data_IF_719900635387
#
_entry.id   IF_719900635387
#
_cell.length_a   1.000
_cell.length_b   1.000
_cell.length_c   1.000
_cell.angle_alpha   90.00
_cell.angle_beta   90.00
_cell.angle_gamma   90.00
#
_symmetry.space_group_name_H-M   'P 1'
#
loop_
_entity.id
_entity.type
_entity.pdbx_description
1 polymer ?
#
# COMPACT_ATOMS: atom_id res chain seq x y z
N UNK A 1 -12.86 34.13 -23.61
CA UNK A 1 -12.99 32.89 -24.46
C UNK A 1 -11.53 32.12 -24.53
N UNK A 2 -11.97 31.27 -23.77
CA UNK A 2 -11.29 29.69 -23.56
C UNK A 2 -10.98 29.01 -24.66
N UNK A 3 -10.17 28.94 -25.34
CA UNK A 3 -10.09 27.80 -26.50
C UNK A 3 -9.74 26.61 -25.65
N UNK A 4 -10.64 25.80 -25.09
CA UNK A 4 -10.45 24.25 -25.17
C UNK A 4 -9.82 23.42 -26.41
N UNK A 5 -8.25 23.27 -25.75
CA UNK A 5 -7.57 22.44 -26.22
C UNK A 5 -7.96 20.91 -26.82
N UNK A 6 -8.93 21.13 -27.67
CA UNK A 6 -8.95 19.08 -28.14
C UNK A 6 -7.60 18.45 -28.27
N UNK A 7 -8.34 17.07 -27.20
CA UNK A 7 -7.19 16.68 -26.98
C UNK A 7 -6.95 15.67 -28.22
N UNK A 8 -5.80 15.95 -28.83
CA UNK A 8 -5.29 15.16 -30.07
C UNK A 8 -5.04 13.54 -29.43
N UNK A 9 -5.95 12.92 -29.67
CA UNK A 9 -6.26 11.79 -29.34
C UNK A 9 -4.60 10.91 -29.93
N UNK A 10 -3.77 10.62 -29.55
CA UNK A 10 -2.74 10.15 -29.03
C UNK A 10 -2.78 8.56 -29.38
N UNK A 11 -3.44 8.07 -29.89
CA UNK A 11 -3.76 6.51 -29.84
C UNK A 11 -3.16 6.01 -29.72
N UNK A 12 -2.00 6.19 -30.11
CA UNK A 12 0.01 5.17 -30.31
C UNK A 12 0.60 5.49 -28.87
N UNK A 13 0.68 5.69 -27.71
CA UNK A 13 1.53 5.23 -26.46
C UNK A 13 1.60 3.41 -26.33
N UNK A 14 2.25 3.03 -27.28
CA UNK A 14 2.48 1.51 -26.77
C UNK A 14 3.93 1.33 -27.37
N UNK A 15 4.44 0.56 -25.83
CA UNK A 15 6.20 0.04 -26.76
C UNK A 15 5.70 -0.99 -27.51
N UNK A 16 6.90 -0.89 -28.58
CA UNK A 16 7.46 -2.36 -29.08
C UNK A 16 8.03 -3.47 -28.32
N UNK A 17 8.40 -4.66 -28.17
CA UNK A 17 8.89 -5.12 -27.06
C UNK A 17 10.47 -5.31 -27.52
N UNK A 18 11.02 -4.92 -28.28
CA UNK A 18 12.41 -4.01 -28.52
C UNK A 18 13.02 -3.27 -28.02
N UNK A 19 11.95 -2.18 -27.34
CA UNK A 19 11.70 -0.99 -26.77
C UNK A 19 12.09 -1.04 -24.71
N UNK A 20 12.21 -2.55 -24.81
CA UNK A 20 12.14 -2.67 -23.50
C UNK A 20 13.19 -2.94 -23.10
N UNK A 21 14.24 -2.14 -22.30
CA UNK A 21 14.81 -2.89 -21.88
C UNK A 21 15.31 -4.28 -21.06
N UNK A 22 15.86 -5.27 -21.29
CA UNK A 22 15.74 -6.58 -20.85
C UNK A 22 15.95 -6.77 -19.18
N UNK A 23 16.81 -5.96 -18.70
CA UNK A 23 16.38 -5.89 -17.26
C UNK A 23 15.16 -5.78 -16.30
N UNK A 24 14.23 -5.15 -16.99
CA UNK A 24 12.35 -4.50 -16.31
C UNK A 24 11.46 -5.08 -17.54
N UNK A 25 12.36 -6.01 -18.32
CA UNK A 25 10.80 -6.94 -19.14
C UNK A 25 10.10 -7.36 -17.86
N UNK A 26 9.09 -7.09 -18.13
CA UNK A 26 8.07 -8.16 -17.48
C UNK A 26 7.87 -9.31 -17.13
N UNK A 27 8.10 -10.29 -16.25
CA UNK A 27 8.37 -12.01 -16.20
C UNK A 27 6.51 -12.05 -15.52
N UNK A 28 5.55 -12.61 -16.42
CA UNK A 28 4.70 -13.49 -16.67
C UNK A 28 4.54 -13.95 -15.36
N UNK A 29 3.58 -13.80 -14.39
CA UNK A 29 3.44 -14.31 -12.85
C UNK A 29 2.61 -14.79 -12.65
N UNK A 30 2.03 -16.50 -13.05
CA UNK A 30 1.01 -16.76 -12.34
C UNK A 30 0.61 -17.34 -10.93
N UNK A 31 0.59 -16.65 -10.29
CA UNK A 31 0.13 -16.82 -8.50
C UNK A 31 -1.18 -17.74 -8.55
N UNK A 32 -0.94 -19.11 -7.77
CA UNK A 32 -1.94 -19.54 -7.17
C UNK A 32 -2.20 -20.07 -6.17
N UNK A 33 -1.37 -19.44 -5.05
CA UNK A 33 -1.45 -20.16 -3.31
C UNK A 33 -2.28 -18.66 -2.52
N UNK A 34 -2.27 -18.81 -1.74
CA UNK A 34 -2.66 -17.84 -0.49
C UNK A 34 -2.23 -18.05 0.83
N UNK A 35 -2.08 -17.43 1.72
CA UNK A 35 -1.00 -17.92 2.87
C UNK A 35 -3.06 -18.36 4.01
N UNK A 36 -3.27 -19.06 4.54
CA UNK A 36 -3.99 -19.31 6.15
C UNK A 36 -3.19 -20.27 7.26
N UNK A 37 -3.69 -20.21 8.14
CA UNK A 37 -2.83 -20.67 9.00
C UNK A 37 -1.79 -21.34 9.68
N UNK A 38 -0.24 -20.60 8.73
CA UNK A 38 0.59 -20.62 8.34
C UNK A 38 1.18 -21.47 7.04
N UNK A 39 0.19 -22.03 6.54
CA UNK A 39 0.14 -22.28 5.00
C UNK A 39 -0.18 -21.61 3.85
N UNK A 40 1.22 -21.99 3.08
CA UNK A 40 0.85 -21.76 1.75
C UNK A 40 0.15 -22.25 0.73
N UNK A 41 -1.65 -22.51 0.84
CA UNK A 41 -2.83 -23.23 0.02
C UNK A 41 -2.80 -22.86 -1.57
N UNK A 42 -2.32 -24.02 -2.53
CA UNK A 42 -2.87 -23.56 -3.50
C UNK A 42 -4.41 -23.64 -3.75
N UNK A 43 -5.12 -22.30 -4.80
CA UNK A 43 -6.35 -22.73 -5.05
C UNK A 43 -6.36 -22.85 -6.82
N UNK A 44 -7.40 -24.28 -6.43
CA UNK A 44 -7.77 -24.31 -7.60
C UNK A 44 -9.01 -23.61 -8.22
N UNK A 45 -9.41 -22.63 -8.19
CA UNK A 45 -10.89 -21.76 -8.46
C UNK A 45 -10.60 -20.75 -9.59
N UNK A 46 -11.33 -19.85 -9.54
CA UNK A 46 -11.18 -18.50 -10.43
C UNK A 46 -9.93 -17.78 -10.50
N UNK A 47 -9.67 -17.61 -11.93
CA UNK A 47 -8.46 -16.58 -10.89
C UNK A 47 -9.09 -15.00 -11.93
N UNK A 48 -8.11 -14.08 -11.74
CA UNK A 48 -8.11 -12.32 -11.80
C UNK A 48 -6.86 -12.61 -12.56
N UNK A 49 -7.29 -11.80 -13.67
CA UNK A 49 -5.52 -11.26 -14.83
C UNK A 49 -5.30 -9.91 -14.44
N UNK A 50 -4.15 -9.77 -13.94
CA UNK A 50 -3.55 -8.43 -13.65
C UNK A 50 -2.67 -8.34 -14.80
N UNK A 51 -2.83 -6.80 -15.60
CA UNK A 51 -2.58 -6.15 -16.49
C UNK A 51 -2.07 -4.71 -15.63
N UNK A 52 -0.99 -4.84 -16.72
CA UNK A 52 -0.09 -3.08 -16.61
C UNK A 52 -0.88 -2.15 -17.31
N UNK A 53 -0.60 -1.14 -17.30
CA UNK A 53 -1.33 0.35 -17.53
C UNK A 53 -0.43 0.53 -19.42
N UNK A 54 1.08 0.24 -18.87
CA UNK A 54 1.69 0.01 -20.06
C UNK A 54 1.20 -0.77 -20.77
N UNK A 55 1.17 -0.45 -22.77
CA UNK A 55 0.64 -0.97 -23.60
C UNK A 55 2.36 -1.76 -24.49
N UNK A 56 2.18 -2.94 -24.38
CA UNK A 56 2.91 -3.70 -25.58
C UNK A 56 2.44 -4.21 -27.05
N UNK A 57 3.22 -4.36 -27.67
CA UNK A 57 2.53 -4.79 -28.75
C UNK A 57 2.29 -6.24 -29.14
N UNK A 58 1.25 -6.56 -29.62
CA UNK A 58 0.91 -8.05 -29.47
C UNK A 58 1.50 -9.08 -30.75
N UNK A 59 1.08 -9.98 -30.36
CA UNK A 59 1.69 -11.11 -31.86
C UNK A 59 1.03 -10.36 -33.38
N UNK A 60 0.17 -9.68 -33.78
CA UNK A 60 -0.72 -9.03 -34.67
C UNK A 60 -0.33 -7.80 -34.35
N UNK A 61 0.53 -6.88 -33.90
CA UNK A 61 0.90 -6.14 -34.10
C UNK A 61 0.39 -4.73 -33.41
N UNK A 62 -0.40 -5.11 -32.53
CA UNK A 62 -1.81 -4.63 -31.82
C UNK A 62 -0.90 -3.97 -30.35
N UNK A 63 -1.06 -2.18 -29.83
CA UNK A 63 -1.00 -1.81 -29.10
C UNK A 63 -2.09 -2.25 -27.76
N UNK A 64 -2.06 -3.67 -26.66
CA UNK A 64 -2.39 -4.21 -26.11
C UNK A 64 -2.00 -3.83 -24.76
N UNK A 65 -3.20 -3.68 -23.51
CA UNK A 65 -2.63 -4.03 -21.77
C UNK A 65 -1.43 -4.86 -22.06
N UNK A 66 -0.46 -4.93 -21.28
CA UNK A 66 0.38 -5.91 -21.11
C UNK A 66 -0.27 -7.12 -19.92
N UNK A 67 -0.21 -8.14 -19.89
CA UNK A 67 -0.29 -9.05 -19.32
C UNK A 67 0.76 -9.33 -18.19
N UNK A 68 0.45 -8.75 -16.82
CA UNK A 68 1.46 -9.44 -16.15
C UNK A 68 1.52 -10.82 -15.21
N UNK A 69 -0.21 -11.25 -15.32
CA UNK A 69 0.12 -12.69 -14.81
C UNK A 69 -1.35 -12.82 -14.15
N UNK A 70 -1.33 -13.85 -13.06
CA UNK A 70 -3.12 -13.94 -12.58
C UNK A 70 -2.88 -14.26 -11.18
N UNK A 71 -4.08 -13.97 -10.65
CA UNK A 71 -4.01 -14.26 -8.93
C UNK A 71 -5.03 -14.87 -8.61
N UNK A 72 -5.54 -15.72 -7.48
CA UNK A 72 -6.27 -16.10 -6.88
C UNK A 72 -7.55 -14.79 -6.87
N UNK A 73 -8.71 -15.22 -7.43
CA UNK A 73 -9.96 -14.05 -7.43
C UNK A 73 -11.20 -15.29 -6.96
N UNK A 74 -10.87 -15.33 -5.20
CA UNK A 74 -11.30 -15.88 -4.10
C UNK A 74 -12.71 -15.23 -3.65
N UNK A 75 -13.72 -16.46 -3.02
CA UNK A 75 -14.92 -16.16 -2.47
C UNK A 75 -14.84 -15.60 -1.07
N UNK A 76 -15.89 -15.88 -0.58
CA UNK A 76 -16.14 -15.44 1.11
C UNK A 76 -15.42 -16.91 1.78
N UNK A 77 -15.62 -17.79 1.91
CA UNK A 77 -15.18 -19.05 2.39
C UNK A 77 -14.11 -19.23 2.81
N UNK A 78 -12.85 -18.58 1.89
CA UNK A 78 -11.60 -18.70 2.01
C UNK A 78 -11.68 -17.08 3.71
N UNK A 79 -12.24 -16.43 3.18
CA UNK A 79 -11.67 -15.23 3.93
C UNK A 79 -12.62 -15.49 5.68
N UNK A 80 -13.91 -16.46 5.75
CA UNK A 80 -14.04 -16.78 6.85
C UNK A 80 -13.25 -17.68 7.60
N UNK A 81 -12.65 -18.50 6.73
CA UNK A 81 -11.50 -20.18 6.92
C UNK A 81 -10.26 -18.98 7.65
N UNK A 82 -9.92 -17.88 6.80
CA UNK A 82 -8.59 -16.66 7.86
C UNK A 82 -9.16 -16.12 8.78
N UNK A 83 -10.30 -15.59 9.08
CA UNK A 83 -10.88 -15.06 10.29
C UNK A 83 -10.53 -16.09 10.66
N UNK A 84 -11.29 -17.56 11.26
CA UNK A 84 -11.16 -18.50 11.87
C UNK A 84 -9.65 -18.81 12.56
N UNK A 85 -9.06 -18.47 11.54
CA UNK A 85 -7.55 -18.92 12.13
C UNK A 85 -6.66 -18.12 12.67
N UNK A 86 -7.06 -16.52 12.66
CA UNK A 86 -6.55 -15.47 13.08
C UNK A 86 -7.57 -15.59 14.91
N UNK A 87 -8.39 -15.51 14.39
CA UNK A 87 -9.00 -15.80 15.74
C UNK A 87 -8.63 -16.98 16.79
N UNK A 88 -8.28 -18.31 15.97
CA UNK A 88 -7.47 -19.23 17.38
C UNK A 88 -6.01 -18.89 17.21
N UNK A 89 -5.22 -18.32 16.57
CA UNK A 89 -3.89 -18.02 16.99
C UNK A 89 -3.91 -16.47 17.78
N UNK A 90 -4.61 -15.96 18.25
CA UNK A 90 -4.81 -15.07 19.22
C UNK A 90 -5.55 -15.61 20.49
N UNK A 91 -6.61 -16.61 20.39
CA UNK A 91 -7.44 -17.31 21.45
C UNK A 91 -7.39 -15.87 22.88
N UNK A 92 -8.50 -15.05 22.01
CA UNK A 92 -8.67 -13.74 23.23
C UNK A 92 -7.43 -13.40 24.04
N UNK A 93 -6.38 -13.16 23.40
CA UNK A 93 -4.98 -12.88 24.03
C UNK A 93 -3.93 -13.39 24.66
N UNK A 94 -4.61 -15.11 24.91
CA UNK A 94 -3.91 -16.22 25.34
C UNK A 94 -3.19 -17.13 24.34
N UNK A 95 -3.31 -16.97 23.20
CA UNK A 95 -2.17 -17.49 21.96
C UNK A 95 -1.13 -17.07 22.12
N UNK A 96 -0.55 -17.87 21.47
CA UNK A 96 1.30 -18.11 21.24
C UNK A 96 1.75 -16.53 21.23
N UNK A 97 1.16 -16.07 20.15
CA UNK A 97 1.54 -15.04 19.80
C UNK A 97 1.37 -13.38 20.56
N UNK A 98 0.04 -13.60 21.38
CA UNK A 98 -0.32 -12.52 21.99
C UNK A 98 0.77 -12.59 23.10
N UNK A 99 0.74 -13.75 23.63
CA UNK A 99 1.60 -13.77 24.43
C UNK A 99 3.02 -14.01 24.67
N UNK A 100 4.08 -14.34 23.05
CA UNK A 100 5.14 -14.34 23.10
C UNK A 100 5.98 -12.75 23.86
N UNK A 101 7.23 -13.16 23.95
CA UNK A 101 7.87 -11.66 24.67
C UNK A 101 8.02 -11.05 23.41
N UNK A 102 8.32 -10.12 23.35
CA UNK A 102 8.46 -8.82 22.62
C UNK A 102 9.48 -9.14 21.94
N UNK A 103 10.97 -9.76 22.55
CA UNK A 103 12.10 -9.96 21.96
C UNK A 103 11.99 -11.47 21.05
N UNK A 104 11.09 -11.88 21.20
CA UNK A 104 10.49 -12.88 20.29
C UNK A 104 9.98 -12.49 19.10
N UNK A 105 9.34 -12.18 19.52
CA UNK A 105 7.96 -11.17 18.27
C UNK A 105 8.74 -10.22 17.74
N UNK A 106 10.29 -9.76 18.04
CA UNK A 106 11.27 -9.17 17.10
C UNK A 106 11.81 -9.54 16.67
N UNK A 107 12.23 -10.77 17.08
CA UNK A 107 12.79 -11.79 16.02
C UNK A 107 12.41 -12.32 14.99
N UNK A 108 11.12 -12.75 15.19
CA UNK A 108 10.25 -13.20 13.99
C UNK A 108 10.11 -11.75 12.73
N UNK A 109 10.12 -10.44 13.59
CA UNK A 109 10.00 -9.35 12.14
C UNK A 109 10.98 -9.16 11.57
N UNK A 110 12.63 -9.74 12.19
CA UNK A 110 13.83 -9.09 12.04
C UNK A 110 14.25 -10.67 10.70
N UNK A 111 13.39 -11.71 11.17
CA UNK A 111 13.75 -12.63 10.15
C UNK A 111 12.83 -12.15 8.75
N UNK A 112 11.83 -11.71 8.96
CA UNK A 112 10.84 -11.50 7.85
C UNK A 112 11.41 -10.48 6.92
N UNK A 113 11.83 -9.19 7.65
CA UNK A 113 12.81 -8.26 6.74
C UNK A 113 13.86 -8.73 6.17
N UNK A 114 14.68 -9.25 6.59
CA UNK A 114 15.73 -10.53 5.86
C UNK A 114 15.37 -10.97 5.02
N UNK A 115 14.26 -11.71 4.46
CA UNK A 115 13.88 -12.31 3.44
C UNK A 115 13.59 -11.61 2.54
N UNK A 116 12.40 -10.06 2.89
CA UNK A 116 11.62 -9.41 2.30
C UNK A 116 12.79 -8.51 1.73
N UNK A 117 14.13 -8.93 1.66
CA UNK A 117 15.16 -7.68 1.14
C UNK A 117 15.97 -8.35 -0.13
N UNK A 118 15.22 -10.28 0.07
CA UNK A 118 16.01 -10.43 -1.28
C UNK A 118 15.27 -10.37 -2.63
N UNK A 119 13.79 -10.44 -2.45
CA UNK A 119 13.07 -9.79 -3.48
C UNK A 119 13.27 -8.24 -4.35
N UNK A 120 13.84 -7.42 -3.18
CA UNK A 120 14.06 -6.14 -3.33
C UNK A 120 13.05 -6.04 -5.26
N UNK A 121 14.06 -6.54 -6.43
CA UNK A 121 14.23 -6.45 -7.44
C UNK A 121 12.70 -6.77 -8.09
N UNK A 122 12.62 -7.88 -7.66
CA UNK A 122 11.47 -8.54 -8.20
C UNK A 122 10.16 -7.45 -7.66
N UNK A 123 10.17 -7.20 -6.03
CA UNK A 123 8.85 -6.06 -5.82
C UNK A 123 8.99 -4.64 -6.72
N UNK A 124 10.35 -4.42 -6.67
CA UNK A 124 10.30 -3.16 -7.70
C UNK A 124 9.85 -2.98 -9.07
N UNK A 125 9.97 -4.28 -9.64
CA UNK A 125 9.70 -4.22 -11.03
C UNK A 125 8.32 -4.35 -11.36
N UNK A 126 7.00 -5.29 -10.24
CA UNK A 126 5.83 -4.95 -10.17
C UNK A 126 5.38 -3.89 -9.85
N UNK A 127 5.92 -2.64 -9.02
CA UNK A 127 5.75 -1.56 -8.82
C UNK A 127 5.92 -0.39 -9.93
N UNK A 128 7.08 -0.81 -11.22
CA UNK A 128 6.90 0.18 -12.16
C UNK A 128 5.54 -0.63 -13.21
N UNK A 129 5.54 -1.94 -13.29
CA UNK A 129 4.70 -2.55 -14.19
C UNK A 129 2.93 -2.59 -13.98
N UNK A 130 2.82 -2.79 -12.66
CA UNK A 130 1.38 -2.92 -12.29
C UNK A 130 0.55 -1.38 -11.97
N UNK A 131 1.67 -0.54 -11.06
CA UNK A 131 1.03 0.83 -11.18
C UNK A 131 1.63 2.18 -11.76
N UNK A 132 2.83 1.40 -12.35
CA UNK A 132 3.15 2.78 -13.48
C UNK A 132 4.07 3.74 -12.64
N UNK A 133 4.85 3.31 -11.65
CA UNK A 133 5.31 3.89 -10.18
C UNK A 133 6.90 4.24 -11.02
N UNK A 134 7.85 5.21 -11.52
CA UNK A 134 8.86 5.33 -11.68
C UNK A 134 9.91 4.60 -11.02
N UNK A 135 10.96 4.05 -12.00
CA UNK A 135 12.20 3.42 -11.14
C UNK A 135 12.79 3.75 -10.00
N UNK A 136 12.95 5.03 -9.74
CA UNK A 136 13.40 5.99 -8.64
C UNK A 136 12.19 5.52 -7.65
N UNK A 137 11.39 5.92 -7.69
CA UNK A 137 10.18 5.83 -6.54
C UNK A 137 9.54 4.79 -6.55
N UNK A 138 10.23 3.50 -7.13
CA UNK A 138 9.49 2.41 -7.16
C UNK A 138 10.97 1.70 -6.24
N UNK A 139 12.12 2.23 -5.81
CA UNK A 139 12.72 1.69 -5.08
C UNK A 139 12.96 2.13 -4.10
N UNK A 140 12.39 3.66 -3.83
CA UNK A 140 12.13 4.61 -2.79
C UNK A 140 11.26 3.84 -1.99
N UNK A 141 10.16 3.22 -2.72
CA UNK A 141 8.85 2.57 -1.97
C UNK A 141 9.86 1.30 -1.31
N UNK A 142 9.98 0.61 -1.91
CA UNK A 142 10.31 -0.70 -1.12
C UNK A 142 11.68 -0.36 0.05
N UNK A 143 12.78 0.53 -0.63
CA UNK A 143 13.57 0.92 0.86
C UNK A 143 13.47 1.84 2.31
N UNK A 144 12.38 2.62 1.54
CA UNK A 144 12.03 3.02 3.01
C UNK A 144 10.75 2.35 3.64
N UNK A 145 10.18 1.14 3.17
CA UNK A 145 9.27 0.13 3.59
C UNK A 145 10.01 -0.60 4.80
N UNK A 146 11.70 -1.09 4.19
CA UNK A 146 12.61 -1.98 5.01
C UNK A 146 13.00 -0.89 6.33
N UNK A 147 13.37 -0.31 5.93
CA UNK A 147 13.52 1.91 7.01
C UNK A 147 12.43 1.37 7.59
N UNK A 148 11.28 1.77 7.05
CA UNK A 148 10.30 1.87 8.09
C UNK A 148 9.79 0.89 8.99
N UNK A 149 9.62 -0.76 9.08
CA UNK A 149 10.22 -2.10 9.64
C UNK A 149 10.98 -1.41 10.48
N UNK A 150 12.55 -1.82 10.08
CA UNK A 150 13.70 -1.23 11.28
C UNK A 150 13.16 -0.39 12.19
N UNK A 151 12.99 0.90 11.64
CA UNK A 151 12.16 1.77 12.67
C UNK A 151 11.03 1.69 13.93
N UNK A 152 10.05 0.62 12.90
CA UNK A 152 9.35 0.20 14.04
C UNK A 152 9.07 -0.94 15.38
N UNK A 153 10.62 -1.77 14.80
CA UNK A 153 11.32 -2.46 15.88
C UNK A 153 12.08 -1.29 16.81
N UNK A 154 12.70 -1.00 16.45
CA UNK A 154 13.33 0.42 17.63
C UNK A 154 12.31 1.09 18.20
N UNK A 155 11.62 1.84 17.68
CA UNK A 155 9.87 2.19 18.45
C UNK A 155 9.68 0.93 19.48
N UNK A 156 9.54 0.05 19.14
CA UNK A 156 8.40 -1.02 19.97
C UNK A 156 9.78 -1.26 21.25
N UNK A 157 11.08 -1.45 20.85
CA UNK A 157 11.96 -1.51 21.81
C UNK A 157 11.84 -0.58 23.16
N UNK A 158 11.99 0.75 22.67
CA UNK A 158 11.90 1.95 23.02
C UNK A 158 10.48 2.07 23.98
N UNK A 159 9.60 1.49 23.45
CA UNK A 159 8.17 1.41 24.25
C UNK A 159 8.71 0.08 25.18
N UNK A 160 8.40 -0.54 25.00
CA UNK A 160 8.71 -2.15 26.08
C UNK A 160 9.52 -1.43 27.01
N UNK A 161 10.56 -1.07 26.96
CA UNK A 161 11.87 -0.65 27.89
C UNK A 161 10.71 0.51 29.35
N UNK A 162 10.30 1.35 28.41
CA UNK A 162 9.06 2.51 28.95
C UNK A 162 8.06 1.67 30.03
N UNK A 163 7.20 0.51 29.17
CA UNK A 163 6.46 -0.14 30.20
C UNK A 163 6.97 -0.93 31.16
N UNK A 164 8.39 -1.39 30.88
CA UNK A 164 9.30 -1.81 32.32
C UNK A 164 9.24 -1.08 33.55
N UNK A 165 9.28 -0.13 33.65
CA UNK A 165 9.02 1.28 34.37
C UNK A 165 7.65 1.41 35.30
N UNK A 166 7.94 1.68 36.93
CA UNK A 166 6.54 2.65 37.50
C UNK A 166 6.84 4.01 37.27
N UNK A 167 5.49 4.86 36.92
CA UNK A 167 4.94 6.18 36.76
C UNK A 167 5.12 6.17 38.41
N UNK A 168 4.96 7.83 38.81
CA UNK A 168 4.91 7.89 40.32
C UNK A 168 4.30 9.51 39.91
N UNK A 169 2.85 9.63 40.38
CA UNK A 169 2.14 10.80 40.68
C UNK A 169 1.30 11.18 41.80
N UNK A 170 2.04 11.94 42.27
CA UNK A 170 1.71 12.20 44.04
C UNK A 170 2.25 11.05 45.09
N UNK A 171 0.86 10.10 45.19
CA UNK A 171 1.07 8.87 45.98
C UNK A 171 0.56 7.85 45.20
N UNK A 172 0.12 7.98 43.49
CA UNK A 172 0.02 6.77 43.31
C UNK A 172 1.23 6.39 42.51
N UNK A 173 1.41 5.20 42.30
CA UNK A 173 2.00 4.38 41.23
C UNK A 173 1.64 3.48 40.25
N UNK A 174 1.91 3.82 39.27
CA UNK A 174 0.90 3.43 37.99
C UNK A 174 2.13 2.42 37.49
N UNK A 175 1.95 1.25 36.59
CA UNK A 175 2.50 0.48 35.94
C UNK A 175 2.21 0.74 34.68
N UNK A 176 1.90 1.03 33.56
CA UNK A 176 1.57 0.90 32.20
C UNK A 176 2.11 -0.16 31.12
N UNK A 177 1.06 -0.63 30.49
CA UNK A 177 1.63 -2.14 29.86
C UNK A 177 0.04 -1.78 28.72
N UNK A 178 1.12 -1.41 27.61
CA UNK A 178 0.43 -2.22 25.96
C UNK A 178 0.06 -3.70 26.08
N UNK A 179 -1.11 -4.26 25.92
CA UNK A 179 -1.73 -5.46 25.21
C UNK A 179 -1.88 -5.62 23.52
N UNK A 180 -2.17 -6.26 22.75
CA UNK A 180 -2.91 -6.71 21.84
C UNK A 180 -4.58 -6.27 22.11
N UNK A 181 -4.60 -5.92 20.74
CA UNK A 181 -6.76 -5.51 20.43
C UNK A 181 -6.84 -6.94 20.42
N UNK A 182 -6.65 -7.74 19.20
CA UNK A 182 -7.06 -8.79 18.73
C UNK A 182 -6.79 -9.11 17.07
N UNK A 183 -7.80 -9.02 16.29
CA UNK A 183 -8.00 -9.64 15.23
C UNK A 183 -7.93 -8.19 14.23
N UNK A 184 -7.00 -8.00 13.42
CA UNK A 184 -6.80 -6.60 12.61
C UNK A 184 -7.37 -7.47 11.23
N UNK A 185 -8.26 -6.67 10.52
CA UNK A 185 -8.35 -6.59 9.27
C UNK A 185 -7.27 -5.29 8.25
N UNK A 186 -6.67 -5.42 7.72
CA UNK A 186 -5.47 -4.75 6.74
C UNK A 186 -5.99 -4.64 5.24
N UNK A 187 -6.06 -3.66 4.89
CA UNK A 187 -6.84 -3.16 3.51
C UNK A 187 -5.68 -1.99 3.49
N UNK A 188 -4.55 -2.22 2.21
CA UNK A 188 -3.66 -1.49 1.92
C UNK A 188 -4.89 -0.31 0.82
N UNK A 189 -3.62 0.86 0.09
CA UNK A 189 -4.23 1.56 -1.20
C UNK A 189 -3.29 0.97 -2.19
N UNK A 190 -3.64 1.17 -3.51
CA UNK A 190 -3.20 0.90 -4.41
C UNK A 190 -1.84 1.70 -5.29
N UNK A 191 -2.04 2.98 -4.59
CA UNK A 191 -0.82 3.86 -5.20
C UNK A 191 0.50 3.96 -4.23
N UNK A 192 0.21 3.12 -2.89
CA UNK A 192 1.44 2.61 -2.27
C UNK A 192 1.40 1.40 -1.83
N UNK A 193 1.16 0.56 -2.22
CA UNK A 193 1.03 -1.17 -2.43
C UNK A 193 1.59 -1.51 -0.96
N UNK A 194 3.07 -1.36 -1.42
CA UNK A 194 3.86 -1.83 0.05
C UNK A 194 4.00 -1.32 0.83
N UNK A 195 4.39 0.52 0.52
CA UNK A 195 4.98 0.87 2.58
C UNK A 195 3.50 1.44 3.18
N UNK A 196 2.25 1.92 2.37
CA UNK A 196 1.29 2.35 3.29
C UNK A 196 0.31 0.68 3.69
N UNK A 197 0.37 -0.39 3.29
CA UNK A 197 -0.14 -1.26 3.52
C UNK A 197 0.66 -1.82 4.86
N UNK A 198 2.27 -1.52 4.76
CA UNK A 198 2.97 -2.00 6.04
C UNK A 198 2.64 -0.97 7.13
N UNK A 199 2.86 -0.22 6.86
CA UNK A 199 3.07 0.80 8.17
C UNK A 199 1.53 0.19 8.30
N UNK A 200 0.56 -0.09 8.27
CA UNK A 200 -0.99 -0.50 9.15
C UNK A 200 -0.48 -1.93 9.48
N UNK A 201 0.23 -2.91 8.97
CA UNK A 201 0.66 -4.30 9.11
C UNK A 201 1.49 -4.55 9.68
N UNK A 202 2.85 -3.75 9.78
CA UNK A 202 3.70 -4.56 11.29
C UNK A 202 3.73 -3.71 12.27
N UNK A 203 3.19 -2.66 12.66
CA UNK A 203 2.98 -2.30 13.76
C UNK A 203 2.14 -3.27 14.50
N UNK A 204 1.04 -3.69 13.89
CA UNK A 204 -0.08 -4.06 14.09
C UNK A 204 0.27 -5.58 14.67
N UNK A 205 0.96 -6.55 13.83
CA UNK A 205 1.39 -7.54 14.25
C UNK A 205 2.61 -7.71 15.63
N UNK A 206 3.24 -6.38 15.23
CA UNK A 206 4.55 -6.13 16.38
C UNK A 206 4.21 -6.18 17.91
N UNK A 207 2.67 -6.11 17.73
CA UNK A 207 2.02 -5.33 19.07
C UNK A 207 1.37 -6.68 19.50
N UNK A 208 1.42 -7.73 18.64
CA UNK A 208 1.01 -9.30 19.21
C UNK A 208 -0.58 -9.27 18.82
N UNK A 209 -0.96 -8.55 17.65
CA UNK A 209 -1.91 -8.82 16.80
C UNK A 209 -1.90 -10.01 16.15
N UNK A 210 -3.24 -10.68 15.79
CA UNK A 210 -3.35 -11.51 14.58
C UNK A 210 -3.80 -10.69 13.21
N UNK A 211 -3.47 -11.02 12.00
CA UNK A 211 -4.37 -10.01 10.88
C UNK A 211 -4.61 -10.91 9.77
N UNK A 212 -5.40 -10.00 8.85
CA UNK A 212 -5.69 -10.44 7.96
C UNK A 212 -5.54 -10.05 6.98
N UNK A 213 -4.82 -10.27 5.48
CA UNK A 213 -4.46 -9.00 5.16
C UNK A 213 -4.78 -9.40 3.47
N UNK A 214 -5.69 -8.10 3.01
CA UNK A 214 -6.16 -7.96 1.56
C UNK A 214 -4.87 -7.47 0.74
N UNK A 215 -4.32 -7.77 -0.44
CA UNK A 215 -3.65 -6.48 -1.11
C UNK A 215 -4.43 -5.89 -1.96
N UNK A 216 -4.23 -4.54 -2.47
CA UNK A 216 -4.84 -3.66 -3.03
C UNK A 216 -5.59 -4.34 -4.70
N UNK A 217 -5.98 -4.31 -5.58
CA UNK A 217 -6.30 -4.41 -6.80
C UNK A 217 -5.35 -4.57 -7.95
N UNK A 218 -4.65 -3.08 -7.62
CA UNK A 218 -3.76 -2.66 -8.56
C UNK A 218 -2.04 -2.81 -7.33
N UNK A 219 -1.46 -2.94 -7.94
CA UNK A 219 -0.04 -3.71 -6.65
C UNK A 219 -0.29 -5.02 -6.16
N UNK A 220 -1.40 -6.07 -6.63
CA UNK A 220 -1.34 -7.22 -6.23
C UNK A 220 -0.05 -8.43 -6.21
N UNK A 221 1.02 -8.59 -7.42
CA UNK A 221 1.87 -8.83 -7.43
C UNK A 221 2.54 -9.06 -6.69
N UNK A 222 3.00 -7.72 -6.28
CA UNK A 222 4.44 -7.39 -5.16
C UNK A 222 4.63 -8.15 -4.35
N UNK A 223 3.36 -8.62 -3.61
CA UNK A 223 3.24 -9.41 -2.25
C UNK A 223 3.55 -11.18 -2.82
N UNK A 224 3.41 -11.59 -3.94
CA UNK A 224 3.79 -12.90 -3.92
C UNK A 224 4.67 -13.37 -4.35
N UNK A 225 6.25 -12.66 -4.52
CA UNK A 225 7.17 -12.75 -3.99
C UNK A 225 7.78 -12.96 -2.27
N UNK A 226 6.63 -12.09 -1.48
CA UNK A 226 6.99 -12.08 0.17
C UNK A 226 5.62 -13.11 0.98
N UNK A 227 5.62 -14.20 -0.40
CA UNK A 227 4.13 -15.05 0.70
C UNK A 227 5.04 -15.98 1.39
N UNK A 228 6.16 -16.48 1.04
CA UNK A 228 7.16 -17.55 1.64
C UNK A 228 7.96 -16.63 3.11
N UNK A 229 8.12 -15.20 2.84
CA UNK A 229 8.84 -14.35 3.78
C UNK A 229 7.79 -14.43 4.94
N UNK A 230 6.63 -14.19 4.92
CA UNK A 230 5.19 -14.57 6.04
C UNK A 230 5.39 -15.36 6.31
N UNK A 231 5.07 -16.92 5.84
CA UNK A 231 4.95 -18.46 5.95
C UNK A 231 6.09 -18.87 6.92
N UNK A 232 7.42 -18.17 6.86
CA UNK A 232 8.42 -19.00 7.60
C UNK A 232 9.04 -17.71 8.96
N UNK A 233 8.28 -16.72 8.84
CA UNK A 233 8.50 -15.73 9.61
C UNK A 233 7.96 -15.60 10.70
N UNK A 234 6.52 -15.96 10.88
CA UNK A 234 5.70 -16.11 11.75
C UNK A 234 5.02 -17.09 12.61
N UNK A 235 4.62 -17.24 13.45
CA UNK A 235 3.88 -18.32 14.06
C UNK A 235 2.20 -18.74 13.10
N UNK A 236 1.56 -20.05 12.62
CA UNK A 236 0.49 -19.85 12.34
C UNK A 236 -0.50 -19.37 12.36
N UNK A 237 -1.53 -18.42 11.51
CA UNK A 237 -2.50 -17.53 11.87
C UNK A 237 -2.27 -16.44 12.28
N UNK A 238 -0.90 -15.90 12.54
CA UNK A 238 -0.69 -14.87 12.97
C UNK A 238 -0.85 -13.89 11.64
N UNK A 239 -0.23 -14.34 10.44
CA UNK A 239 -0.48 -13.23 8.96
C UNK A 239 -1.32 -14.84 8.11
N UNK A 240 -2.65 -13.81 7.93
CA UNK A 240 -3.64 -14.32 6.84
C UNK A 240 -3.34 -13.65 5.77
N UNK A 241 -2.88 -14.50 4.33
CA UNK A 241 -3.40 -13.30 2.95
C UNK A 241 -4.13 -13.97 1.96
N UNK A 242 -4.44 -12.80 1.51
CA UNK A 242 -6.22 -13.69 0.90
C UNK A 242 -6.38 -12.55 -0.54
N UNK A 243 -6.32 -13.21 -1.17
CA UNK A 243 -6.91 -12.03 -2.55
C UNK A 243 -8.02 -12.07 -2.77
N UNK A 244 -8.74 -11.43 -3.91
CA UNK A 244 -10.00 -11.60 -4.70
C UNK A 244 -10.69 -9.89 -4.21
N UNK A 245 -12.14 -9.87 -4.57
CA UNK A 245 -12.31 -8.63 -4.58
C UNK A 245 -12.81 -7.83 -3.17
N UNK A 246 -12.61 -6.84 -2.87
CA UNK A 246 -12.61 -6.27 -1.45
C UNK A 246 -14.06 -6.63 -0.98
N UNK A 247 -15.53 -6.52 -1.46
CA UNK A 247 -16.60 -6.87 -1.41
C UNK A 247 -16.55 -8.53 -0.87
N UNK A 248 -16.04 -9.41 -1.88
CA UNK A 248 -15.96 -10.93 -1.46
C UNK A 248 -15.51 -11.47 -0.27
N UNK A 249 -14.33 -10.36 0.42
CA UNK A 249 -13.29 -10.65 1.12
C UNK A 249 -13.36 -9.91 2.21
N UNK A 250 -13.88 -9.10 2.17
CA UNK A 250 -13.66 -8.02 3.38
C UNK A 250 -14.88 -7.50 3.91
N UNK A 251 -15.97 -7.66 3.37
CA UNK A 251 -17.44 -7.81 4.10
C UNK A 251 -17.89 -8.97 4.72
N UNK A 252 -17.91 -10.13 4.48
CA UNK A 252 -18.61 -11.31 5.05
C UNK A 252 -17.37 -10.96 6.32
N UNK A 253 -15.99 -10.45 6.33
CA UNK A 253 -15.21 -10.90 7.60
C UNK A 253 -15.26 -9.80 8.62
N UNK A 254 -16.22 -8.39 7.90
CA UNK A 254 -16.91 -7.47 9.22
C UNK A 254 -18.17 -8.08 9.65
N UNK A 255 -18.82 -8.68 8.52
CA UNK A 255 -20.00 -8.88 9.23
C UNK A 255 -20.16 -9.91 10.52
N UNK A 256 -18.78 -10.66 10.74
CA UNK A 256 -18.61 -11.68 11.17
C UNK A 256 -18.61 -11.27 12.70
N UNK A 257 -18.46 -10.00 13.36
CA UNK A 257 -18.48 -9.01 13.96
C UNK A 257 -16.89 -9.63 15.26
N UNK A 258 -15.88 -10.20 14.41
CA UNK A 258 -14.66 -11.01 14.98
C UNK A 258 -13.79 -9.93 14.66
N UNK A 259 -13.55 -8.60 14.09
CA UNK A 259 -12.84 -8.11 14.02
C UNK A 259 -12.50 -6.66 14.88
N UNK A 260 -11.61 -7.02 15.54
CA UNK A 260 -11.29 -5.62 17.12
C UNK A 260 -10.56 -4.40 15.88
N UNK A 261 -9.89 -4.63 14.93
CA UNK A 261 -9.34 -3.70 14.60
C UNK A 261 -9.30 -3.50 12.60
N UNK A 262 -10.21 -2.42 12.47
CA UNK A 262 -10.13 -2.19 10.81
C UNK A 262 -8.95 -1.38 10.64
N UNK A 263 -8.17 -1.59 9.71
CA UNK A 263 -6.73 -0.86 9.44
C UNK A 263 -6.81 -0.57 8.24
N UNK A 264 -6.95 0.28 7.46
CA UNK A 264 -7.85 0.59 6.41
C UNK A 264 -6.79 2.34 5.28
N UNK A 265 -6.21 2.36 4.28
CA UNK A 265 -5.69 3.31 3.52
C UNK A 265 -6.75 3.01 2.83
N UNK A 266 -7.23 4.29 1.72
CA UNK A 266 -8.45 4.22 0.82
C UNK A 266 -9.13 5.64 0.79
N UNK A 267 -10.45 4.92 0.25
CA UNK A 267 -11.70 5.75 0.18
C UNK A 267 -12.79 6.11 1.48
N UNK A 268 -12.96 6.65 1.81
CA UNK A 268 -14.17 6.87 2.91
C UNK A 268 -15.01 6.38 2.51
N UNK A 269 -15.75 6.55 1.58
CA UNK A 269 -16.76 5.43 1.42
C UNK A 269 -16.68 3.91 1.58
N UNK A 270 -15.55 3.48 1.00
CA UNK A 270 -15.04 2.18 1.35
C UNK A 270 -14.72 1.81 3.18
N UNK A 271 -14.12 2.78 3.69
CA UNK A 271 -14.19 2.65 5.25
C UNK A 271 -15.58 3.04 5.95
N UNK A 272 -16.61 3.78 5.64
CA UNK A 272 -18.13 3.62 5.88
C UNK A 272 -18.39 2.66 6.05
N UNK A 273 -18.81 1.57 4.80
CA UNK A 273 -19.04 0.78 4.15
C UNK A 273 -18.73 -0.64 5.10
N UNK A 274 -17.39 -0.69 5.43
CA UNK A 274 -16.74 -1.41 6.28
C UNK A 274 -17.40 -1.59 7.65
N UNK A 275 -17.13 -0.27 7.99
CA UNK A 275 -17.85 -0.28 9.26
C UNK A 275 -18.89 -0.57 9.87
N UNK A 276 -20.02 -0.21 8.75
CA UNK A 276 -21.55 -0.30 8.65
C UNK A 276 -21.79 -1.83 8.55
N UNK A 277 -21.10 -2.66 7.82
CA UNK A 277 -21.09 -4.33 8.07
C UNK A 277 -20.68 -5.12 9.44
N UNK A 278 -19.86 -4.23 10.71
CA UNK A 278 -19.61 -4.67 11.93
C UNK A 278 -20.89 -4.72 12.75
N UNK A 279 -21.27 -5.43 13.30
CA UNK A 279 -22.71 -5.69 14.29
C UNK A 279 -22.24 -4.89 15.42
N UNK A 280 -20.62 -4.71 15.77
CA UNK A 280 -20.62 -4.11 17.64
C UNK A 280 -19.58 -3.14 16.61
N UNK A 281 -20.12 -2.15 16.36
CA UNK A 281 -19.66 -0.62 16.16
C UNK A 281 -19.00 -0.71 17.28
N UNK A 282 -19.33 -0.36 18.42
CA UNK A 282 -18.71 0.31 19.75
C UNK A 282 -17.10 -0.52 19.89
N UNK A 283 -17.07 -1.54 19.32
CA UNK A 283 -15.89 -2.03 19.91
C UNK A 283 -14.76 -2.74 18.57
N UNK A 284 -15.31 -2.01 18.05
CA UNK A 284 -13.93 -1.73 16.40
C UNK A 284 -13.51 -1.04 16.62
N UNK A 285 -12.34 -0.79 16.74
CA UNK A 285 -11.02 0.42 16.47
C UNK A 285 -11.18 0.54 14.83
N UNK A 286 -10.53 1.72 14.73
CA UNK A 286 -10.58 2.10 13.65
C UNK A 286 -8.89 3.10 13.36
N UNK A 287 -8.28 2.33 12.60
CA UNK A 287 -7.15 2.58 12.01
C UNK A 287 -7.59 3.40 10.56
N UNK A 288 -7.80 4.64 9.90
CA UNK A 288 -8.04 5.25 9.06
C UNK A 288 -6.83 5.79 8.48
N UNK A 289 -6.58 5.60 6.97
CA UNK A 289 -5.75 6.67 6.61
C UNK A 289 -6.28 7.16 5.44
N UNK A 290 -7.47 8.17 4.71
CA UNK A 290 -8.42 8.43 3.64
C UNK A 290 -7.84 9.65 2.76
N UNK A 291 -8.75 9.32 1.67
CA UNK A 291 -8.28 10.83 0.71
C UNK A 291 -8.59 12.19 1.60
N UNK A 292 -7.80 13.33 0.90
CA UNK A 292 -7.77 14.54 1.40
C UNK A 292 -7.74 15.48 0.42
N UNK A 293 -7.63 16.66 0.72
CA UNK A 293 -7.87 17.90 0.06
C UNK A 293 -6.76 19.04 0.27
N UNK A 294 -5.52 18.71 0.23
CA UNK A 294 -4.53 19.22 0.70
C UNK A 294 -4.55 20.85 0.13
N UNK A 295 -4.42 21.77 0.40
CA UNK A 295 -4.32 23.30 0.04
C UNK A 295 -2.42 23.80 0.00
N UNK A 296 -2.22 24.08 -0.58
CA UNK A 296 -0.76 25.18 -0.52
C UNK A 296 -1.29 26.46 -1.08
N UNK A 297 -0.84 27.31 0.55
CA UNK A 297 -1.10 28.77 0.20
C UNK A 297 0.05 29.26 -0.20
N UNK A 298 0.41 30.68 -1.05
CA UNK A 298 1.18 30.72 -1.42
C UNK A 298 0.81 32.95 -1.16
N UNK A 299 1.79 33.09 -0.18
CA UNK A 299 1.65 34.40 -0.14
C UNK A 299 2.48 35.30 -0.80
N UNK A 300 2.23 36.57 -1.19
CA UNK A 300 2.76 37.87 -1.90
C UNK A 300 4.82 37.97 -1.79
N UNK A 301 5.03 37.89 -0.66
CA UNK A 301 6.68 37.42 -0.28
C UNK A 301 7.15 36.15 -0.35
N UNK A 302 6.94 35.42 -1.09
CA UNK A 302 7.31 33.87 -1.49
C UNK A 302 8.19 34.08 -2.58
N UNK A 303 9.54 33.28 -2.47
CA UNK A 303 10.21 32.71 -3.49
C UNK A 303 9.83 32.02 -4.02
N UNK A 304 9.38 32.54 -5.66
CA UNK A 304 9.03 32.13 -6.40
C UNK A 304 9.30 31.33 -7.31
N UNK A 305 10.57 30.87 -7.10
CA UNK A 305 11.16 29.93 -7.94
C UNK A 305 11.49 29.23 -7.16
N UNK A 306 11.86 28.80 -5.77
CA UNK A 306 11.52 28.02 -4.64
C UNK A 306 10.04 27.47 -4.44
N UNK A 307 9.12 28.38 -4.95
CA UNK A 307 7.59 27.99 -4.51
C UNK A 307 7.15 27.34 -5.67
N UNK A 308 8.00 27.56 -6.83
CA UNK A 308 7.12 26.64 -8.27
C UNK A 308 7.72 25.61 -7.93
N UNK A 309 9.01 24.77 -8.08
CA UNK A 309 9.68 23.60 -7.62
C UNK A 309 8.73 23.13 -6.80
N UNK A 310 8.65 23.13 -5.42
CA UNK A 310 7.54 22.57 -4.66
C UNK A 310 6.14 22.65 -5.49
N UNK A 311 5.59 23.46 -5.59
CA UNK A 311 4.33 23.44 -5.94
C UNK A 311 4.12 22.02 -7.22
N UNK A 312 5.47 21.99 -8.15
CA UNK A 312 5.30 20.73 -9.08
C UNK A 312 5.40 19.52 -8.44
N UNK A 313 6.18 19.47 -7.28
CA UNK A 313 6.67 18.66 -6.49
C UNK A 313 5.86 17.82 -5.58
N UNK A 314 4.79 18.89 -5.04
CA UNK A 314 3.73 18.73 -4.43
C UNK A 314 2.71 18.20 -5.04
N UNK A 315 2.18 18.70 -6.07
CA UNK A 315 1.16 18.43 -7.20
C UNK A 315 0.99 16.93 -8.12
N UNK A 316 2.19 16.70 -8.75
CA UNK A 316 2.32 16.11 -9.76
C UNK A 316 3.31 14.94 -9.79
N UNK A 317 4.20 14.80 -8.41
CA UNK A 317 4.83 13.74 -8.14
C UNK A 317 4.02 12.56 -8.01
N UNK A 318 4.46 11.11 -8.73
CA UNK A 318 4.19 10.04 -8.76
C UNK A 318 2.50 10.70 -9.68
N UNK A 319 2.54 11.43 -10.95
CA UNK A 319 1.37 11.93 -11.25
C UNK A 319 -0.06 12.23 -10.36
N UNK A 320 0.41 12.81 -9.49
CA UNK A 320 -0.45 13.45 -8.31
C UNK A 320 -1.37 12.19 -7.27
N UNK A 321 -0.55 11.00 -7.67
CA UNK A 321 -1.47 10.09 -6.84
C UNK A 321 -1.37 9.62 -5.71
N UNK A 322 -1.11 10.46 -4.55
CA UNK A 322 -0.71 10.76 -2.97
C UNK A 322 -1.72 11.19 -2.45
N UNK A 323 -1.94 10.63 -1.47
CA UNK A 323 -2.76 11.48 -0.24
C UNK A 323 -2.71 12.88 -0.07
N UNK A 324 -1.43 12.55 0.14
CA UNK A 324 -0.11 14.40 0.61
C UNK A 324 -0.21 15.50 -0.42
N UNK A 325 -0.55 15.05 -1.57
CA UNK A 325 -0.56 15.63 -2.71
C UNK A 325 -1.52 16.85 -2.72
N UNK A 326 -0.62 18.26 -2.93
CA UNK A 326 -1.52 19.19 -3.24
C UNK A 326 -3.05 19.11 -3.99
N UNK A 327 -3.65 19.46 -3.90
CA UNK A 327 -5.08 19.27 -4.70
C UNK A 327 -6.17 20.42 -5.07
N UNK A 328 -5.18 22.02 -3.77
CA UNK A 328 -5.99 23.08 -4.45
C UNK A 328 -4.56 23.79 -4.49
N UNK A 329 -4.47 24.95 -5.28
CA UNK A 329 -3.33 26.17 -4.75
C UNK A 329 -3.79 27.73 -4.48
N UNK A 330 -4.15 28.40 -3.44
CA UNK A 330 -4.34 29.52 -3.17
C UNK A 330 -3.45 30.74 -3.36
N UNK A 331 -3.43 31.04 -4.28
CA UNK A 331 -2.28 32.54 -4.79
C UNK A 331 -3.07 33.69 -4.75
N UNK A 332 -2.03 34.19 -3.73
CA UNK A 332 -2.17 35.69 -3.57
C UNK A 332 -2.57 36.82 -4.88
N UNK A 333 -3.64 37.48 -4.87
CA UNK A 333 -3.77 38.08 -6.37
C UNK A 333 -2.87 38.98 -6.53
N UNK A 334 -1.73 39.50 -5.59
CA UNK A 334 -0.78 40.44 -6.41
C UNK A 334 0.54 39.39 -7.44
N UNK A 335 0.42 38.65 -6.91
CA UNK A 335 1.54 37.33 -7.89
C UNK A 335 1.13 36.40 -8.46
N UNK A 336 -0.59 36.29 -8.99
CA UNK A 336 -0.96 35.26 -9.72
C UNK A 336 -0.65 35.20 -11.01
N UNK A 337 -0.35 36.07 -11.61
CA UNK A 337 0.18 36.25 -12.72
C UNK A 337 1.21 35.90 -13.02
N UNK A 338 2.25 36.34 -12.36
CA UNK A 338 3.83 35.43 -12.47
C UNK A 338 3.57 34.39 -12.02
N UNK A 339 2.73 33.43 -11.35
CA UNK A 339 3.05 32.44 -10.68
C UNK A 339 2.51 31.75 -11.60
N UNK A 340 1.37 32.00 -12.40
CA UNK A 340 0.99 30.94 -13.51
C UNK A 340 2.10 30.76 -14.93
N UNK A 341 2.18 31.85 -15.24
CA UNK A 341 3.23 31.94 -16.24
C UNK A 341 4.23 30.64 -15.49
N UNK A 342 4.89 31.25 -14.36
CA UNK A 342 6.30 30.27 -14.16
C UNK A 342 5.80 28.82 -14.01
N UNK A 343 4.45 28.36 -13.18
CA UNK A 343 4.10 26.95 -13.14
C UNK A 343 3.17 26.28 -14.36
N UNK A 344 2.61 26.69 -15.13
CA UNK A 344 2.48 26.14 -16.27
C UNK A 344 3.76 26.09 -17.35
N UNK A 345 4.82 27.53 -16.84
CA UNK A 345 6.29 26.55 -18.42
C UNK A 345 6.69 25.65 -17.08
N UNK A 346 6.68 25.86 -15.85
CA UNK A 346 7.59 24.43 -15.44
C UNK A 346 6.61 23.07 -15.86
N UNK A 347 5.07 23.03 -15.66
CA UNK A 347 4.19 21.72 -16.32
C UNK A 347 4.58 21.19 -17.49
N UNK A 348 4.91 22.74 -18.36
CA UNK A 348 5.07 21.92 -19.80
C UNK A 348 6.82 21.34 -19.99
N UNK A 349 7.57 21.77 -19.48
CA UNK A 349 9.27 21.16 -19.09
C UNK A 349 9.18 19.97 -18.33
N UNK A 350 8.08 19.03 -18.27
CA UNK A 350 7.94 17.96 -17.09
C UNK A 350 7.99 17.10 -18.30
N UNK A 351 9.19 16.26 -17.96
CA UNK A 351 9.39 14.91 -18.90
C UNK A 351 8.18 13.82 -18.22
N UNK A 352 8.01 13.41 -19.62
CA UNK A 352 6.69 12.08 -19.69
C UNK A 352 7.15 11.01 -20.26
N UNK A 353 7.54 9.96 -19.72
CA UNK A 353 7.89 8.56 -20.06
C UNK A 353 7.86 7.25 -20.08
N UNK A 354 8.28 6.13 -19.89
CA UNK A 354 8.44 4.75 -19.21
C UNK A 354 8.87 4.84 -17.80
N UNK A 355 8.14 3.80 -16.64
CA UNK A 355 8.96 3.77 -15.56
C UNK A 355 10.45 3.83 -15.26
N UNK A 356 10.86 2.91 -15.80
CA UNK A 356 12.72 2.88 -16.63
C UNK A 356 13.18 3.94 -17.05
N UNK A 357 13.07 5.08 -17.78
CA UNK A 357 13.51 6.08 -18.23
C UNK A 357 14.08 6.96 -17.12
N UNK A 358 15.50 7.62 -17.69
CA UNK A 358 16.18 8.51 -16.68
C UNK A 358 14.97 10.00 -17.00
N UNK A 359 15.12 10.60 -15.68
CA UNK A 359 14.45 11.90 -15.30
C UNK A 359 13.03 12.22 -16.03
N UNK A 360 12.07 10.84 -15.81
CA UNK A 360 11.15 10.54 -16.00
C UNK A 360 9.79 11.09 -14.64
N UNK A 361 9.07 12.04 -15.05
CA UNK A 361 8.57 13.05 -14.00
C UNK A 361 7.17 12.26 -13.45
N UNK A 362 6.62 12.07 -15.19
CA UNK A 362 5.12 11.91 -15.58
C UNK A 362 5.11 10.72 -15.79
N UNK A 363 4.62 9.15 -15.71
CA UNK A 363 4.15 7.78 -16.08
C UNK A 363 2.64 7.66 -16.31
N UNK A 364 2.72 6.41 -16.86
CA UNK A 364 1.29 6.08 -17.02
C UNK A 364 0.51 5.42 -16.04
N UNK A 365 -0.64 6.22 -15.70
CA UNK A 365 -1.80 5.78 -14.65
C UNK A 365 -2.22 4.60 -14.76
N UNK A 366 -2.48 3.89 -13.41
CA UNK A 366 -3.26 2.87 -13.12
C UNK A 366 -4.61 2.40 -13.64
N UNK A 367 -5.84 3.63 -13.52
CA UNK A 367 -6.64 3.62 -14.12
C UNK A 367 -6.98 4.23 -15.62
N UNK A 368 -7.40 3.51 -16.49
CA UNK A 368 -7.64 3.84 -17.98
C UNK A 368 -8.46 5.44 -18.27
N UNK A 369 -9.36 5.38 -17.01
CA UNK A 369 -10.33 6.67 -16.95
C UNK A 369 -9.86 7.75 -16.42
N UNK A 370 -8.80 7.94 -15.72
CA UNK A 370 -8.42 9.02 -14.57
C UNK A 370 -7.67 10.64 -15.44
#
# INVERSE_FOLDING_TARGET
>A
MSQVLSPKTNSKIGLKNSDIPENYFPKETHYNQFLIGGELKKWTGAVAEVYSTIRTENKQGEMVPTLLGTVPDMESEPAIQALESAKKAFDRGKGQWPTMRVKERLNCMERFVEKMKKHRKEVVNFLMWEIGKSLNDSQKEFDRTVEYIYDTIEAYKKLDQKSAKFEKEGSIHAHIRRSPLGVVLCLGPYNYPLNETFCLLIPAILMGNTAIFKPAKHGVLLITPLMEAFQESFPPGVVNILFGRGRKIAQPIMRSGYVDVLALIGHSSSAVSLQDEHPNKNRLRLVLGLEAKNPGIILPDADLDHTIKECISGTLSYNGQRCTALKVLYVHESIIDEFNKKFSKAVDDLKYGMPWEEDVFLTPLPEPNK
#
